data_IF_046375924185
#
_entry.id   IF_046375924185
#
_cell.length_a   1.000
_cell.length_b   1.000
_cell.length_c   1.000
_cell.angle_alpha   90.00
_cell.angle_beta   90.00
_cell.angle_gamma   90.00
#
_symmetry.space_group_name_H-M   'P 1'
#
loop_
_entity.id
_entity.type
_entity.pdbx_description
1 polymer ?
#
# COMPACT_ATOMS: atom_id res chain seq x y z
N UNK A 1 13.74 -30.35 28.91
CA UNK A 1 14.79 -30.30 28.06
C UNK A 1 13.42 -29.25 27.21
N UNK A 2 13.71 -27.82 27.82
CA UNK A 2 12.90 -26.78 27.10
C UNK A 2 13.22 -26.96 26.03
N UNK A 3 12.30 -27.30 24.86
CA UNK A 3 12.62 -26.64 23.47
C UNK A 3 12.76 -25.44 22.99
N UNK A 4 13.65 -24.86 22.46
CA UNK A 4 13.94 -23.54 21.94
C UNK A 4 12.39 -23.13 21.23
N UNK A 5 11.76 -21.87 21.72
CA UNK A 5 10.55 -22.13 20.17
C UNK A 5 11.30 -21.91 18.86
N UNK A 6 10.40 -22.44 17.93
CA UNK A 6 10.63 -22.96 16.60
C UNK A 6 11.18 -20.95 16.19
N UNK A 7 12.55 -20.61 15.46
CA UNK A 7 12.65 -19.51 14.99
C UNK A 7 11.59 -18.44 14.39
N UNK A 8 11.22 -16.99 14.77
CA UNK A 8 10.02 -17.13 14.57
C UNK A 8 10.52 -16.60 12.69
N UNK A 9 9.03 -16.73 12.08
CA UNK A 9 9.64 -16.89 10.84
C UNK A 9 9.49 -14.91 10.58
N UNK A 10 10.21 -14.77 9.33
CA UNK A 10 10.70 -12.85 9.11
C UNK A 10 9.39 -12.55 8.70
N UNK A 11 8.74 -11.21 9.72
CA UNK A 11 7.54 -10.57 9.87
C UNK A 11 7.91 -9.80 9.03
N UNK A 12 9.30 -9.08 8.19
CA UNK A 12 9.44 -8.04 7.18
C UNK A 12 8.65 -8.62 5.68
N UNK A 13 9.60 -10.13 5.61
CA UNK A 13 8.80 -10.84 4.68
C UNK A 13 7.25 -11.16 4.42
N UNK A 14 6.79 -11.64 5.36
CA UNK A 14 5.68 -11.56 5.53
C UNK A 14 4.74 -10.41 5.18
N UNK A 15 4.98 -9.03 5.59
CA UNK A 15 4.86 -7.62 5.73
C UNK A 15 4.64 -7.83 4.18
N UNK A 16 5.71 -7.94 3.28
CA UNK A 16 6.04 -7.44 2.22
C UNK A 16 4.75 -8.55 1.02
N UNK A 17 4.96 -9.90 1.67
CA UNK A 17 4.12 -10.73 0.85
C UNK A 17 3.12 -10.80 0.63
N UNK A 18 2.95 -10.47 1.98
CA UNK A 18 1.21 -10.22 2.12
C UNK A 18 0.63 -9.18 1.53
N UNK A 19 1.20 -8.12 1.29
CA UNK A 19 1.61 -7.03 0.87
C UNK A 19 0.97 -6.86 -0.41
N UNK A 20 1.41 -7.40 -1.01
CA UNK A 20 1.91 -7.90 -2.65
C UNK A 20 0.93 -8.58 -2.87
N UNK A 21 -0.04 -9.79 -2.36
CA UNK A 21 -0.36 -10.84 -2.43
C UNK A 21 -1.59 -10.19 -2.23
N UNK A 22 -2.21 -9.00 -1.25
CA UNK A 22 -3.38 -8.30 -0.97
C UNK A 22 -3.16 -7.50 -2.54
N UNK A 23 -2.59 -6.82 -3.05
CA UNK A 23 -2.64 -5.75 -4.56
C UNK A 23 -2.89 -6.87 -5.37
N UNK A 24 -2.08 -8.31 -5.30
CA UNK A 24 -2.60 -9.17 -6.54
C UNK A 24 -3.96 -9.67 -6.83
N UNK A 25 -4.19 -9.67 -5.47
CA UNK A 25 -5.55 -10.04 -5.55
C UNK A 25 -6.85 -9.08 -5.84
N UNK A 26 -6.48 -7.62 -5.85
CA UNK A 26 -7.33 -6.94 -6.12
C UNK A 26 -7.88 -6.65 -7.77
N UNK A 27 -8.36 -6.18 -8.05
CA UNK A 27 -9.09 -6.71 -9.52
C UNK A 27 -8.41 -5.11 -10.69
N UNK A 28 -8.03 -4.30 -9.52
CA UNK A 28 -7.32 -3.23 -10.90
C UNK A 28 -5.62 -3.76 -10.57
N UNK A 29 -5.32 -4.33 -9.97
CA UNK A 29 -3.86 -4.88 -9.94
C UNK A 29 -3.56 -5.43 -11.64
N UNK A 30 -4.33 -6.10 -12.53
CA UNK A 30 -4.21 -6.76 -13.32
C UNK A 30 -4.56 -5.54 -14.58
N UNK A 31 -5.29 -4.54 -14.63
CA UNK A 31 -4.97 -3.29 -15.32
C UNK A 31 -4.26 -1.99 -14.76
N UNK A 32 -3.47 -2.31 -13.82
CA UNK A 32 -2.32 -1.80 -13.49
C UNK A 32 -0.96 -2.32 -14.66
N UNK A 33 -0.52 -3.81 -14.89
CA UNK A 33 -0.01 -4.20 -15.16
C UNK A 33 -0.11 -4.31 -16.44
N UNK A 34 -1.36 -4.13 -16.86
CA UNK A 34 -2.04 -4.12 -18.77
C UNK A 34 -1.05 -3.04 -19.42
N UNK A 35 -0.65 -1.93 -18.72
CA UNK A 35 0.35 -0.38 -18.91
C UNK A 35 1.35 -1.27 -20.03
N UNK A 36 2.07 -2.77 -19.29
CA UNK A 36 3.22 -3.11 -20.10
C UNK A 36 2.74 -4.00 -21.68
N UNK A 37 1.95 -4.02 -21.36
CA UNK A 37 1.26 -4.23 -23.25
C UNK A 37 0.85 -3.02 -23.91
N UNK A 38 1.04 -3.38 -25.18
CA UNK A 38 0.71 -2.41 -26.31
C UNK A 38 -0.40 -1.47 -25.84
N UNK A 39 -0.38 -0.22 -26.41
CA UNK A 39 -1.70 0.50 -26.30
C UNK A 39 -2.56 0.06 -27.19
N UNK A 40 -2.64 -0.40 -27.89
CA UNK A 40 -3.73 -1.23 -28.98
C UNK A 40 -4.80 -2.32 -28.13
N UNK A 41 -3.93 -2.97 -27.70
CA UNK A 41 -4.74 -4.07 -26.95
C UNK A 41 -5.19 -3.55 -25.60
N UNK A 42 -4.66 -2.42 -24.96
CA UNK A 42 -5.76 -2.04 -23.91
C UNK A 42 -6.93 -0.96 -24.27
N UNK A 43 -6.43 -0.74 -25.52
CA UNK A 43 -7.75 0.65 -26.18
C UNK A 43 -9.39 -0.97 -26.99
N UNK A 44 -8.48 -1.72 -27.25
CA UNK A 44 -9.41 -2.58 -27.94
C UNK A 44 -10.41 -3.00 -26.75
N UNK A 45 -9.87 -3.29 -25.06
CA UNK A 45 -10.82 -3.83 -24.38
C UNK A 45 -11.55 -2.75 -23.83
N UNK A 46 -11.54 -1.49 -24.13
CA UNK A 46 -12.50 -0.49 -23.59
C UNK A 46 -13.14 -0.24 -25.18
N UNK A 47 -12.86 -0.17 -26.35
CA UNK A 47 -13.89 0.00 -26.75
C UNK A 47 -14.79 -1.35 -27.13
N UNK A 48 -14.05 -2.77 -27.08
CA UNK A 48 -15.22 -3.91 -26.53
C UNK A 48 -16.50 -3.16 -25.56
N UNK A 49 -16.05 -2.91 -24.34
CA UNK A 49 -16.72 -2.44 -23.18
C UNK A 49 -17.66 -1.75 -23.23
N UNK A 50 -17.49 -0.30 -24.50
CA UNK A 50 -18.54 0.32 -25.15
C UNK A 50 -19.68 -0.43 -25.85
N UNK A 51 -19.06 -1.22 -26.72
CA UNK A 51 -19.95 -2.15 -27.68
C UNK A 51 -20.59 -2.93 -26.52
N UNK A 52 -19.97 -3.81 -25.63
CA UNK A 52 -20.93 -4.28 -24.73
C UNK A 52 -22.42 -3.60 -24.14
N UNK A 53 -21.86 -2.56 -23.73
CA UNK A 53 -23.35 -1.48 -23.10
C UNK A 53 -23.86 -1.12 -24.14
N UNK A 54 -23.36 -0.83 -25.58
CA UNK A 54 -24.67 -0.39 -26.74
C UNK A 54 -25.12 -1.47 -27.18
N UNK A 55 -25.38 -2.23 -27.00
CA UNK A 55 -25.21 -3.47 -27.43
C UNK A 55 -26.21 -4.22 -26.52
N UNK A 56 -26.66 -3.88 -24.89
CA UNK A 56 -27.07 -4.23 -23.99
C UNK A 56 -26.62 -5.99 -23.78
N UNK A 57 -25.34 -6.77 -23.69
CA UNK A 57 -24.58 -7.54 -23.30
C UNK A 57 -24.42 -7.88 -22.02
N UNK A 58 -24.90 -9.02 -21.33
CA UNK A 58 -24.57 -9.05 -19.77
C UNK A 58 -22.85 -9.10 -20.16
N UNK A 59 -22.96 -10.15 -20.87
CA UNK A 59 -21.14 -10.61 -21.06
C UNK A 59 -19.92 -9.43 -21.40
N UNK A 60 -19.76 -9.00 -19.80
CA UNK A 60 -18.33 -7.68 -20.55
C UNK A 60 -16.98 -8.21 -20.72
N UNK A 61 -16.52 -7.44 -21.46
CA UNK A 61 -15.06 -7.98 -22.33
C UNK A 61 -14.19 -7.98 -20.49
N UNK A 62 -12.93 -8.50 -20.62
CA UNK A 62 -12.35 -8.61 -19.65
C UNK A 62 -10.73 -8.45 -20.38
N UNK A 63 -9.42 -7.80 -19.56
CA UNK A 63 -8.24 -7.63 -20.21
C UNK A 63 -8.19 -8.43 -21.22
N UNK A 64 -7.44 -8.92 -22.47
CA UNK A 64 -6.47 -9.94 -23.23
C UNK A 64 -5.85 -9.80 -23.96
N UNK A 65 -4.49 -10.82 -24.36
CA UNK A 65 -3.54 -10.61 -24.67
C UNK A 65 -3.60 -11.03 -25.91
N UNK A 66 -4.05 -10.66 -26.67
CA UNK A 66 -4.34 -10.92 -28.25
C UNK A 66 -3.01 -10.54 -28.97
N UNK A 67 -2.80 -12.20 -29.27
CA UNK A 67 -1.00 -12.25 -29.99
C UNK A 67 0.20 -11.29 -29.12
N UNK A 68 -0.03 -11.16 -27.98
CA UNK A 68 0.67 -10.91 -26.95
C UNK A 68 1.15 -11.76 -25.90
N UNK A 69 2.08 -11.63 -24.96
CA UNK A 69 2.12 -11.79 -23.81
C UNK A 69 1.25 -11.83 -22.51
N UNK A 70 0.86 -13.08 -22.47
CA UNK A 70 -0.68 -12.73 -21.33
C UNK A 70 0.15 -12.52 -20.02
N UNK A 71 1.32 -12.57 -19.83
CA UNK A 71 2.36 -12.35 -18.48
C UNK A 71 1.39 -11.26 -17.38
N UNK A 72 1.62 -9.82 -18.24
CA UNK A 72 1.08 -8.79 -17.66
C UNK A 72 -0.31 -8.86 -17.06
N UNK A 73 -1.34 -9.86 -17.30
CA UNK A 73 -2.66 -10.33 -16.93
C UNK A 73 -2.47 -11.66 -16.07
N UNK A 74 -1.32 -11.95 -15.71
CA UNK A 74 -1.92 -12.95 -14.75
C UNK A 74 -1.57 -12.13 -13.38
N UNK A 75 -1.91 -12.87 -12.20
CA UNK A 75 -2.05 -12.48 -11.02
C UNK A 75 -0.82 -12.43 -10.21
N UNK A 76 -0.51 -11.34 -9.67
CA UNK A 76 0.51 -10.59 -9.06
C UNK A 76 1.00 -9.19 -8.78
N UNK A 77 1.35 -8.85 -8.42
CA UNK A 77 1.99 -7.03 -7.52
C UNK A 77 2.16 -6.20 -8.85
N UNK A 78 1.07 -5.00 -8.31
CA UNK A 78 0.91 -4.03 -9.03
C UNK A 78 1.57 -2.75 -8.44
N UNK A 79 0.92 -1.54 -8.16
CA UNK A 79 1.27 -0.01 -8.17
C UNK A 79 1.45 0.32 -6.50
N UNK A 80 0.18 -0.75 -5.62
CA UNK A 80 0.64 -0.62 -4.34
C UNK A 80 1.68 -1.06 -3.75
N UNK A 81 2.49 -2.27 -4.53
CA UNK A 81 3.21 -3.36 -3.95
C UNK A 81 5.18 -2.47 -4.38
N UNK A 82 4.44 -1.94 -5.51
CA UNK A 82 5.44 -0.43 -6.39
C UNK A 82 6.18 0.71 -5.38
N UNK A 83 4.77 1.39 -4.76
CA UNK A 83 5.11 2.56 -4.13
C UNK A 83 5.42 1.77 -2.62
N UNK A 84 5.00 1.15 -2.13
CA UNK A 84 5.25 0.31 -0.93
C UNK A 84 7.15 0.18 -0.93
N UNK A 85 7.56 -0.57 -2.01
CA UNK A 85 9.11 -0.79 -2.15
C UNK A 85 9.36 0.53 -2.45
N UNK A 86 9.20 1.83 -3.23
CA UNK A 86 9.70 2.90 -3.03
C UNK A 86 9.99 3.65 -2.06
N UNK A 87 9.08 3.28 -0.66
CA UNK A 87 9.44 3.39 0.57
C UNK A 87 10.52 2.74 1.25
N UNK A 88 10.72 1.43 1.00
CA UNK A 88 11.82 0.55 1.29
C UNK A 88 13.14 0.99 0.99
N UNK A 89 13.27 1.42 -0.44
CA UNK A 89 14.21 2.11 -0.74
C UNK A 89 14.97 3.01 0.02
N UNK A 90 13.68 4.24 0.63
CA UNK A 90 14.50 5.43 1.71
C UNK A 90 14.61 4.73 3.14
N UNK A 91 14.30 3.35 3.25
CA UNK A 91 14.47 3.13 4.75
C UNK A 91 15.90 2.08 5.02
N UNK A 92 16.13 1.70 3.33
CA UNK A 92 17.93 1.11 3.16
C UNK A 92 18.75 2.24 2.71
N UNK A 93 17.97 3.06 2.19
CA UNK A 93 19.37 4.67 2.20
C UNK A 93 19.43 4.65 3.92
N UNK A 94 19.05 4.85 4.40
CA UNK A 94 19.20 5.29 6.06
C UNK A 94 19.87 4.73 6.70
N UNK A 95 19.99 3.06 6.25
CA UNK A 95 20.64 1.89 7.23
C UNK A 95 22.10 1.92 6.89
N UNK A 96 22.59 2.49 5.64
CA UNK A 96 23.88 2.93 5.07
C UNK A 96 24.76 4.19 5.65
N UNK A 97 25.70 3.49 6.42
CA UNK A 97 26.54 4.28 7.46
C UNK A 97 27.51 5.38 6.76
N UNK A 98 28.02 5.18 5.16
CA UNK A 98 28.93 5.67 4.49
C UNK A 98 28.16 7.00 4.30
N UNK A 99 27.02 7.24 4.28
CA UNK A 99 26.16 8.48 3.96
C UNK A 99 25.75 9.34 5.01
N UNK A 100 25.47 10.50 5.52
CA UNK A 100 24.72 11.00 6.64
C UNK A 100 25.13 10.55 8.22
N UNK A 101 26.26 9.90 8.47
CA UNK A 101 26.59 9.17 9.59
C UNK A 101 27.26 9.81 11.03
N UNK A 102 26.92 11.16 10.96
CA UNK A 102 27.04 12.42 11.84
C UNK A 102 25.61 12.60 12.59
N UNK A 103 24.40 11.88 11.68
CA UNK A 103 22.89 12.24 12.21
C UNK A 103 22.34 11.23 12.54
N UNK A 104 21.65 11.16 13.74
CA UNK A 104 20.52 9.99 14.02
C UNK A 104 20.00 9.13 13.29
N UNK A 105 19.76 7.99 13.37
CA UNK A 105 18.59 7.12 12.30
C UNK A 105 17.57 7.57 11.85
N UNK A 106 17.10 8.06 12.86
CA UNK A 106 15.76 8.53 13.07
C UNK A 106 15.76 9.98 11.70
N UNK A 107 16.77 11.03 12.10
CA UNK A 107 17.12 11.88 10.92
C UNK A 107 17.42 11.76 9.59
N UNK A 108 18.73 10.50 9.57
CA UNK A 108 18.98 9.74 8.32
C UNK A 108 17.71 9.15 7.76
N UNK A 109 17.12 9.01 8.51
CA UNK A 109 15.42 8.14 8.17
C UNK A 109 14.59 9.10 6.80
N UNK A 110 14.66 10.16 7.87
CA UNK A 110 13.41 11.29 7.50
C UNK A 110 14.33 12.16 5.62
N UNK A 111 16.08 12.68 6.26
CA UNK A 111 16.52 12.84 4.97
C UNK A 111 16.63 11.93 3.66
N UNK A 112 16.71 10.50 3.85
CA UNK A 112 16.48 9.70 2.92
C UNK A 112 14.95 9.66 2.42
N UNK A 113 14.24 9.57 2.82
CA UNK A 113 12.62 9.52 2.91
C UNK A 113 12.45 11.28 1.72
N UNK A 114 13.24 12.38 2.21
CA UNK A 114 12.92 13.58 1.70
C UNK A 114 13.81 13.37 0.26
N UNK A 115 15.24 13.12 0.04
CA UNK A 115 15.81 12.77 -1.14
C UNK A 115 15.38 12.02 -1.81
N UNK A 116 14.50 10.90 -1.78
CA UNK A 116 14.15 9.61 -2.79
C UNK A 116 12.59 10.66 -3.18
N UNK A 117 11.74 11.22 -2.39
CA UNK A 117 10.67 11.84 -3.26
C UNK A 117 11.07 13.29 -3.96
N UNK A 118 12.68 13.81 -3.56
CA UNK A 118 13.03 15.06 -4.50
C UNK A 118 13.23 14.56 -5.93
N UNK A 119 14.11 13.20 -5.58
CA UNK A 119 14.58 12.36 -6.49
C UNK A 119 13.76 12.27 -8.13
N UNK A 120 12.28 11.88 -7.18
CA UNK A 120 11.31 11.17 -8.28
C UNK A 120 10.52 12.52 -8.84
N UNK A 121 10.09 13.87 -8.37
CA UNK A 121 9.87 14.99 -8.56
C UNK A 121 11.13 15.62 -9.14
N UNK A 122 12.14 15.29 -9.50
CA UNK A 122 13.28 15.97 -10.14
C UNK A 122 13.22 15.27 -11.73
N UNK A 123 12.84 13.99 -11.89
CA UNK A 123 12.65 13.71 -12.62
C UNK A 123 10.99 13.91 -13.62
N UNK A 124 9.82 14.21 -13.10
CA UNK A 124 8.73 14.62 -12.98
C UNK A 124 8.88 16.18 -13.85
N UNK A 125 10.29 17.28 -13.00
CA UNK A 125 10.05 18.44 -13.54
C UNK A 125 11.25 18.23 -14.77
N UNK A 126 11.85 17.25 -15.16
CA UNK A 126 12.56 17.14 -16.20
C UNK A 126 11.85 16.92 -17.47
N UNK A 127 10.84 15.82 -16.85
CA UNK A 127 9.66 15.73 -18.04
C UNK A 127 8.88 16.23 -18.36
N UNK A 128 9.02 17.59 -17.56
CA UNK A 128 7.73 18.54 -17.83
C UNK A 128 8.25 20.03 -18.72
N UNK A 129 9.64 19.89 -18.31
CA UNK A 129 10.88 21.23 -19.10
C UNK A 129 10.93 20.81 -20.90
N UNK A 130 10.80 19.30 -21.03
CA UNK A 130 10.87 18.72 -22.29
C UNK A 130 9.84 18.89 -23.19
N UNK A 131 8.45 18.76 -22.56
CA UNK A 131 7.28 19.32 -23.19
C UNK A 131 6.61 20.53 -23.70
N UNK A 132 5.96 20.71 -24.69
CA UNK A 132 5.54 21.96 -25.36
C UNK A 132 4.49 22.80 -24.42
N UNK A 133 3.71 21.83 -23.88
CA UNK A 133 3.10 22.39 -22.24
C UNK A 133 3.05 21.33 -21.38
N UNK A 134 3.01 21.24 -19.88
CA UNK A 134 3.22 20.75 -18.61
C UNK A 134 2.08 19.15 -18.84
N UNK A 135 1.08 20.04 -19.52
CA UNK A 135 -0.18 19.07 -19.28
C UNK A 135 0.04 18.16 -20.60
N UNK A 136 0.97 18.32 -21.23
CA UNK A 136 1.23 17.37 -22.57
C UNK A 136 2.48 16.33 -21.86
N UNK A 137 3.06 16.66 -20.74
CA UNK A 137 4.36 15.81 -20.41
C UNK A 137 4.36 14.57 -20.19
N UNK A 138 5.05 13.33 -20.98
CA UNK A 138 5.20 11.71 -20.74
C UNK A 138 6.10 11.94 -19.63
N UNK A 139 5.43 11.39 -18.34
CA UNK A 139 5.84 11.06 -17.16
C UNK A 139 6.79 9.64 -17.18
N UNK A 140 7.84 9.40 -16.53
CA UNK A 140 8.35 8.34 -16.73
C UNK A 140 8.15 7.15 -15.68
N UNK A 141 6.90 7.48 -14.96
CA UNK A 141 6.35 6.58 -14.19
C UNK A 141 4.79 7.03 -14.22
N UNK A 142 3.72 5.63 -13.33
CA UNK A 142 2.58 6.03 -13.24
C UNK A 142 2.28 6.10 -11.70
N UNK A 143 1.34 7.02 -11.40
CA UNK A 143 1.16 6.99 -10.06
C UNK A 143 -0.44 7.37 -9.88
N UNK A 144 -0.63 7.31 -8.54
CA UNK A 144 -2.32 7.57 -8.24
C UNK A 144 -2.50 9.14 -8.16
N UNK A 145 -3.80 9.26 -8.11
CA UNK A 145 -4.01 10.97 -8.57
C UNK A 145 -3.57 12.18 -7.45
N UNK A 146 -3.21 11.68 -6.38
CA UNK A 146 -2.93 12.24 -5.34
C UNK A 146 -1.09 12.07 -5.04
N UNK A 147 -0.80 11.02 -5.85
CA UNK A 147 0.84 11.07 -5.60
C UNK A 147 1.58 12.02 -6.70
N UNK A 148 0.64 11.81 -8.25
CA UNK A 148 0.98 12.36 -9.74
C UNK A 148 0.69 13.78 -8.70
N UNK A 149 -0.29 14.42 -8.26
CA UNK A 149 -0.51 15.72 -7.82
C UNK A 149 0.89 16.03 -6.86
N UNK A 150 1.05 15.41 -5.68
CA UNK A 150 1.79 16.12 -4.75
C UNK A 150 3.52 15.97 -5.31
N UNK A 151 3.48 14.83 -7.07
CA UNK A 151 4.78 15.51 -6.88
C UNK A 151 5.08 16.49 -8.30
N UNK A 152 4.02 16.42 -9.17
CA UNK A 152 4.12 18.07 -9.91
C UNK A 152 4.07 19.46 -8.43
N UNK A 153 3.37 19.30 -7.56
CA UNK A 153 3.53 20.72 -6.70
C UNK A 153 5.11 20.33 -6.15
N UNK A 154 5.47 19.22 -6.24
CA UNK A 154 7.29 19.18 -5.69
C UNK A 154 8.28 19.63 -6.34
N UNK A 155 7.64 19.42 -7.56
CA UNK A 155 8.64 19.41 -8.44
C UNK A 155 8.62 21.34 -9.27
N UNK A 156 7.23 21.69 -8.85
CA UNK A 156 7.53 23.28 -9.15
C UNK A 156 7.62 24.03 -7.97
N UNK A 157 8.65 23.37 -6.82
CA UNK A 157 9.19 24.00 -5.39
C UNK A 157 8.43 23.91 -4.31
N UNK A 158 6.93 23.61 -4.53
CA UNK A 158 6.54 23.67 -3.14
C UNK A 158 6.95 22.49 -2.19
N UNK A 159 6.86 22.35 -0.98
CA UNK A 159 6.99 21.73 0.39
C UNK A 159 6.17 21.14 1.03
N UNK A 160 6.11 19.66 1.31
CA UNK A 160 5.31 19.69 2.52
C UNK A 160 4.94 20.74 3.89
N UNK A 161 3.89 20.61 4.12
CA UNK A 161 2.47 20.12 4.07
C UNK A 161 1.91 20.45 2.42
N UNK A 162 2.75 21.67 1.97
CA UNK A 162 1.23 22.28 1.12
C UNK A 162 0.87 21.42 -0.27
N UNK A 163 2.69 20.06 -0.55
CA UNK A 163 2.87 19.66 -1.55
C UNK A 163 1.03 18.54 -1.75
N UNK A 164 1.49 17.80 -0.32
CA UNK A 164 0.05 16.80 -0.29
C UNK A 164 -1.35 17.85 0.17
N UNK A 165 -1.44 18.53 1.13
CA UNK A 165 -2.87 19.35 0.80
C UNK A 165 -3.28 19.68 -0.11
N UNK A 166 -2.45 20.70 -1.15
CA UNK A 166 -3.07 21.60 -2.28
C UNK A 166 -3.10 20.57 -3.37
N UNK A 167 -3.42 19.64 -3.08
CA UNK A 167 -4.22 18.05 -4.17
C UNK A 167 -6.05 17.89 -4.49
N UNK A 168 -6.31 17.27 -5.23
CA UNK A 168 -8.08 16.98 -5.18
C UNK A 168 -7.88 16.12 -4.99
N UNK A 169 -6.84 15.22 -4.33
CA UNK A 169 -6.57 13.65 -3.59
C UNK A 169 -6.18 13.51 -2.61
N UNK A 170 -5.95 15.07 -1.97
CA UNK A 170 -5.28 14.77 -0.71
C UNK A 170 -5.38 13.80 0.32
N UNK A 171 -6.78 12.98 0.66
CA UNK A 171 -7.59 12.93 1.33
C UNK A 171 -7.75 11.20 1.43
N UNK A 172 -6.54 10.51 0.09
CA UNK A 172 -6.88 8.76 -0.64
C UNK A 172 -5.66 8.45 0.54
N UNK A 173 -5.88 6.93 0.13
CA UNK A 173 -4.85 5.89 1.24
C UNK A 173 -3.63 5.28 0.51
N UNK A 174 -3.24 6.52 -0.84
CA UNK A 174 -2.24 5.96 -1.05
C UNK A 174 -0.64 6.00 -0.27
N UNK A 175 -0.66 6.88 0.83
CA UNK A 175 0.32 6.84 1.76
C UNK A 175 0.29 5.81 2.67
N UNK A 176 -0.90 4.83 2.45
CA UNK A 176 -1.26 3.89 3.82
C UNK A 176 -0.36 2.58 3.26
N UNK A 177 0.03 2.67 1.75
CA UNK A 177 0.63 1.24 1.58
C UNK A 177 2.21 1.60 2.01
N UNK A 178 2.88 2.94 1.53
CA UNK A 178 4.16 2.96 2.07
C UNK A 178 4.57 2.62 3.90
N UNK A 179 3.15 3.32 4.24
CA UNK A 179 3.62 3.95 5.52
C UNK A 179 3.41 1.99 6.33
N UNK A 180 2.95 1.49 5.86
CA UNK A 180 3.38 -0.50 6.20
C UNK A 180 4.57 -0.91 6.28
N UNK A 181 5.36 -0.06 5.25
CA UNK A 181 6.71 -0.75 4.87
C UNK A 181 7.73 0.61 6.43
N UNK A 182 7.53 1.79 5.45
CA UNK A 182 7.96 2.73 7.28
C UNK A 182 8.19 1.96 7.84
N UNK A 183 6.84 1.56 8.80
CA UNK A 183 7.04 0.75 10.14
C UNK A 183 7.54 -0.24 10.28
N UNK A 184 8.89 -0.40 9.33
CA UNK A 184 10.15 -1.31 9.59
C UNK A 184 11.25 -0.72 10.17
N UNK A 185 11.25 0.81 10.25
CA UNK A 185 11.63 1.17 11.14
C UNK A 185 11.87 1.96 12.71
N UNK A 186 10.62 0.80 12.87
CA UNK A 186 9.80 1.06 14.41
C UNK A 186 8.96 0.23 14.96
N UNK A 187 9.85 -1.31 14.30
CA UNK A 187 9.41 -2.89 15.25
C UNK A 187 9.02 -2.59 16.83
N UNK A 188 7.33 -2.51 16.98
CA UNK A 188 7.36 -2.16 18.38
C UNK A 188 7.10 -0.82 19.12
N UNK A 189 7.58 0.12 18.39
CA UNK A 189 7.33 1.44 18.95
C UNK A 189 6.17 2.44 17.78
N UNK A 190 4.98 2.57 18.34
CA UNK A 190 3.70 3.08 17.17
C UNK A 190 3.70 3.94 16.86
N UNK A 191 4.36 4.68 18.07
CA UNK A 191 4.19 6.33 18.26
C UNK A 191 5.23 6.81 17.10
N UNK A 192 6.70 6.40 17.32
CA UNK A 192 7.42 6.62 16.29
C UNK A 192 7.39 6.46 15.06
N UNK A 193 6.24 4.95 14.77
CA UNK A 193 6.48 4.55 13.06
C UNK A 193 5.10 5.94 12.85
N UNK A 194 4.40 6.17 13.42
CA UNK A 194 2.96 6.90 12.66
C UNK A 194 3.56 8.29 12.43
N UNK A 195 4.34 8.80 13.75
CA UNK A 195 5.11 10.03 13.18
C UNK A 195 6.03 9.95 11.95
N UNK A 196 7.08 9.33 11.62
CA UNK A 196 7.05 8.57 10.64
C UNK A 196 6.42 8.69 8.92
N UNK A 197 5.38 7.97 9.45
CA UNK A 197 4.69 8.03 8.33
C UNK A 197 3.81 9.32 7.87
N UNK A 198 3.44 9.99 9.13
CA UNK A 198 3.08 10.90 8.97
C UNK A 198 4.04 12.35 7.90
N UNK A 199 5.35 11.99 8.52
CA UNK A 199 6.29 12.50 7.60
C UNK A 199 6.55 12.33 6.36
N UNK A 200 6.32 10.89 5.51
CA UNK A 200 6.39 10.66 4.47
C UNK A 200 4.96 11.00 3.69
N UNK A 201 3.42 10.82 4.12
CA UNK A 201 2.47 10.97 4.10
C UNK A 201 2.26 12.71 3.38
N UNK A 202 3.01 13.27 4.04
CA UNK A 202 2.53 14.82 3.60
C UNK A 202 3.22 15.45 2.83
N UNK A 203 4.17 14.72 1.93
CA UNK A 203 4.39 14.97 0.61
C UNK A 203 3.30 14.70 -0.68
N UNK A 204 2.27 14.05 -0.36
CA UNK A 204 1.50 13.37 -1.18
C UNK A 204 -0.11 13.34 -0.59
N UNK A 205 -0.83 13.45 0.45
CA UNK A 205 -1.75 13.80 1.33
C UNK A 205 -1.66 14.64 2.14
N UNK A 206 -2.87 14.95 2.72
CA UNK A 206 -3.48 15.54 4.35
C UNK A 206 -4.79 14.82 4.68
N UNK A 207 -4.78 15.36 5.73
CA UNK A 207 -6.09 14.70 6.47
C UNK A 207 -6.17 13.19 6.86
N UNK A 208 -7.23 12.82 6.31
CA UNK A 208 -8.04 11.45 6.22
C UNK A 208 -6.81 10.30 5.73
N UNK A 209 -6.34 10.78 4.48
CA UNK A 209 -4.85 10.36 3.97
C UNK A 209 -3.67 10.39 5.06
N UNK A 210 -3.67 11.47 5.96
CA UNK A 210 -2.29 11.20 6.37
C UNK A 210 -2.71 9.89 8.13
N UNK A 211 -3.85 10.57 8.56
CA UNK A 211 -4.61 9.90 9.78
C UNK A 211 -4.39 8.13 9.19
N UNK A 212 -4.85 7.49 7.92
CA UNK A 212 -4.80 6.33 7.62
C UNK A 212 -3.40 5.62 7.49
N UNK A 213 -2.10 6.79 6.90
CA UNK A 213 -0.76 6.27 6.92
C UNK A 213 -0.26 6.13 8.36
N UNK A 214 -0.54 6.77 9.02
CA UNK A 214 -0.14 7.00 10.54
C UNK A 214 -0.85 5.58 11.32
N UNK A 215 -2.56 5.34 11.31
CA UNK A 215 -2.96 4.44 11.67
C UNK A 215 -2.27 2.97 11.75
N UNK A 216 -2.01 2.67 10.15
CA UNK A 216 -1.48 1.90 9.74
C UNK A 216 0.14 1.37 9.40
N UNK A 217 0.70 2.27 9.83
CA UNK A 217 2.20 2.46 10.20
C UNK A 217 2.32 1.77 11.69
N UNK A 218 1.59 2.40 12.85
CA UNK A 218 1.66 1.70 14.40
C UNK A 218 0.95 0.44 14.48
N UNK A 219 0.01 0.01 13.66
CA UNK A 219 -0.60 -1.66 13.60
C UNK A 219 0.75 -2.37 12.79
N UNK A 220 0.94 -2.15 11.83
CA UNK A 220 2.26 -3.02 11.14
C UNK A 220 3.52 -3.23 12.55
N UNK A 221 3.34 -1.33 12.91
CA UNK A 221 4.70 -1.74 13.85
C UNK A 221 4.44 -2.71 15.25
N UNK A 222 3.42 -2.55 15.38
CA UNK A 222 3.13 -3.79 16.64
C UNK A 222 3.46 -5.42 15.98
N UNK A 223 2.50 -5.15 14.68
CA UNK A 223 2.46 -6.80 14.45
C UNK A 223 4.05 -7.03 14.43
N UNK A 224 4.99 -6.18 13.43
CA UNK A 224 6.59 -6.84 12.96
C UNK A 224 6.96 -6.97 14.74
N UNK A 225 6.71 -6.87 15.58
CA UNK A 225 7.28 -7.07 17.17
C UNK A 225 6.54 -8.11 18.00
N UNK A 226 5.44 -8.84 17.17
CA UNK A 226 4.77 -9.99 17.41
C UNK A 226 3.91 -10.07 18.26
N UNK A 227 3.36 -8.41 18.65
CA UNK A 227 1.98 -8.53 18.83
C UNK A 227 0.73 -8.91 18.43
N UNK A 228 -0.90 -9.60 18.90
CA UNK A 228 -1.58 -9.87 18.52
C UNK A 228 -2.13 -8.94 17.91
N UNK A 229 -3.33 -9.23 16.90
CA UNK A 229 -4.46 -8.66 16.23
C UNK A 229 -4.98 -7.02 17.02
N UNK A 230 -5.72 -7.74 18.14
CA UNK A 230 -6.46 -6.78 18.96
C UNK A 230 -5.42 -5.67 19.42
N UNK A 231 -4.34 -5.41 19.70
CA UNK A 231 -3.34 -5.04 20.01
C UNK A 231 -2.46 -4.03 18.83
N UNK A 232 -2.59 -4.42 17.71
CA UNK A 232 -2.48 -3.39 16.57
C UNK A 232 -3.89 -3.18 16.13
N UNK A 233 -5.09 -2.93 16.35
CA UNK A 233 -5.61 -2.34 15.97
C UNK A 233 -6.13 -1.53 16.98
N UNK A 234 -5.66 -1.93 17.96
CA UNK A 234 -5.98 -0.52 18.83
C UNK A 234 -5.19 0.76 18.80
N UNK A 235 -3.53 0.34 18.49
CA UNK A 235 -2.68 1.17 18.10
C UNK A 235 -3.12 1.85 16.87
N UNK A 236 -3.73 1.29 16.05
CA UNK A 236 -4.55 1.92 14.65
C UNK A 236 -5.12 3.07 14.82
N UNK A 237 -6.66 2.59 16.02
CA UNK A 237 -7.79 3.80 16.42
C UNK A 237 -6.92 4.69 17.23
N UNK A 238 -5.79 3.93 17.82
CA UNK A 238 -5.44 5.08 19.06
C UNK A 238 -4.54 7.12 17.69
N UNK A 239 -4.43 6.35 16.56
CA UNK A 239 -4.09 7.30 15.58
C UNK A 239 -5.37 8.20 14.82
N UNK A 240 -6.79 7.59 15.06
CA UNK A 240 -7.66 8.46 14.08
C UNK A 240 -8.63 8.82 15.23
N UNK A 241 -8.46 10.41 15.11
CA UNK A 241 -9.23 11.27 15.88
C UNK A 241 -11.08 11.11 15.57
N UNK A 242 -11.38 11.21 16.90
CA UNK A 242 -12.83 10.21 16.33
C UNK A 242 -14.14 11.46 15.98
N UNK A 243 -13.81 12.41 15.64
CA UNK A 243 -14.16 13.91 15.04
C UNK A 243 -14.27 13.83 13.50
N UNK A 244 -13.17 12.70 12.80
CA UNK A 244 -13.10 12.46 11.60
C UNK A 244 -13.93 11.80 10.50
N UNK A 245 -14.08 11.80 9.41
CA UNK A 245 -14.60 10.39 9.06
C UNK A 245 -14.15 9.15 9.26
N UNK A 246 -12.60 9.13 9.09
CA UNK A 246 -12.14 8.21 9.02
C UNK A 246 -11.82 7.21 10.46
N UNK A 247 -11.68 8.04 11.68
CA UNK A 247 -11.71 7.56 13.26
C UNK A 247 -13.64 6.99 13.42
N UNK A 248 -14.77 7.70 12.66
CA UNK A 248 -16.04 7.07 12.80
C UNK A 248 -16.22 6.05 12.47
N UNK A 249 -15.59 6.04 10.88
CA UNK A 249 -15.49 4.97 9.90
C UNK A 249 -14.99 3.53 10.87
N UNK A 250 -13.48 4.15 11.18
CA UNK A 250 -12.98 2.74 11.56
C UNK A 250 -13.59 2.28 13.33
N UNK A 251 -14.00 2.79 13.87
CA UNK A 251 -15.22 2.62 15.04
C UNK A 251 -16.28 1.58 14.68
N UNK A 252 -16.95 2.22 13.49
CA UNK A 252 -18.09 1.70 13.18
C UNK A 252 -17.88 0.18 12.30
N UNK A 253 -16.69 -0.10 11.32
CA UNK A 253 -16.53 -1.32 11.10
C UNK A 253 -15.66 -2.21 12.04
N UNK A 254 -15.21 -1.86 13.04
CA UNK A 254 -14.72 -2.47 14.19
C UNK A 254 -15.63 -2.95 15.23
N UNK A 255 -17.23 -2.14 15.26
CA UNK A 255 -18.14 -2.87 15.81
C UNK A 255 -19.11 -4.23 14.76
N UNK A 256 -18.87 -3.99 13.39
CA UNK A 256 -19.64 -4.66 12.63
C UNK A 256 -18.62 -6.13 12.68
N UNK A 257 -17.29 -5.55 12.76
CA UNK A 257 -16.28 -7.20 12.79
C UNK A 257 -16.89 -7.99 14.35
N UNK A 258 -16.97 -7.60 15.73
CA UNK A 258 -17.36 -7.61 16.40
C UNK A 258 -18.70 -8.93 17.17
N UNK A 259 -19.28 -8.19 15.89
CA UNK A 259 -20.95 -9.10 15.46
C UNK A 259 -20.75 -10.43 14.51
N UNK A 260 -19.61 -10.13 13.66
CA UNK A 260 -19.51 -10.67 12.39
C UNK A 260 -19.07 -12.61 12.81
N UNK A 261 -19.61 -13.41 12.03
CA UNK A 261 -19.18 -14.83 11.85
C UNK A 261 -17.50 -15.33 11.15
N UNK A 262 -17.54 -14.58 10.88
CA UNK A 262 -15.89 -14.58 10.01
C UNK A 262 -15.39 -13.46 8.79
N UNK A 263 -15.00 -13.46 8.02
CA UNK A 263 -14.23 -12.21 7.77
C UNK A 263 -15.00 -12.14 6.31
N UNK A 264 -15.58 -13.59 5.31
CA UNK A 264 -16.31 -12.94 4.56
C UNK A 264 -17.30 -12.85 4.68
N UNK A 265 -18.67 -12.70 6.17
CA UNK A 265 -19.62 -12.65 6.39
C UNK A 265 -19.72 -11.07 6.60
N UNK A 266 -18.54 -10.40 7.10
CA UNK A 266 -18.62 -9.10 7.20
C UNK A 266 -18.81 -8.00 6.21
N UNK A 267 -17.93 -8.86 4.58
CA UNK A 267 -18.47 -8.02 3.81
C UNK A 267 -19.64 -7.06 3.21
N UNK A 268 -20.82 -7.71 3.42
CA UNK A 268 -21.72 -7.03 2.94
C UNK A 268 -22.21 -6.03 3.97
N UNK A 269 -21.73 -6.17 5.48
CA UNK A 269 -21.90 -4.87 5.97
C UNK A 269 -20.92 -3.92 5.85
N UNK A 270 -19.77 -4.16 5.96
CA UNK A 270 -18.96 -3.23 5.19
C UNK A 270 -18.91 -2.59 3.86
N UNK A 271 -19.38 -3.03 2.80
CA UNK A 271 -20.28 -2.40 1.49
C UNK A 271 -21.11 -1.46 1.62
N UNK A 272 -22.28 -1.94 2.67
CA UNK A 272 -23.41 -1.17 2.90
C UNK A 272 -23.59 0.12 3.63
N UNK A 273 -22.52 -0.24 4.55
CA UNK A 273 -22.28 0.91 5.71
C UNK A 273 -21.11 1.79 6.27
N UNK A 274 -20.07 1.21 5.33
CA UNK A 274 -18.72 2.23 5.34
C UNK A 274 -17.91 2.73 3.93
N UNK A 275 -18.45 1.69 2.74
CA UNK A 275 -18.23 1.67 1.49
C UNK A 275 -18.76 2.97 0.67
N UNK A 276 -19.22 4.30 0.58
CA UNK A 276 -20.06 5.18 0.15
C UNK A 276 -19.74 5.05 -1.43
N UNK A 277 -20.62 5.20 -2.26
CA UNK A 277 -20.71 5.18 -3.83
C UNK A 277 -21.21 6.48 -4.57
N UNK A 278 -20.99 7.37 -3.30
CA UNK A 278 -21.00 8.83 -3.96
C UNK A 278 -20.28 9.36 -4.80
N UNK A 279 -18.76 8.77 -4.35
CA UNK A 279 -17.30 9.29 -5.03
C UNK A 279 -17.32 8.33 -6.26
N UNK A 280 -16.27 9.11 -6.81
CA UNK A 280 -16.14 8.02 -8.56
C UNK A 280 -15.01 7.08 -8.15
N UNK A 281 -14.49 7.58 -7.40
CA UNK A 281 -12.94 6.47 -6.84
C UNK A 281 -12.97 5.84 -5.50
N UNK A 282 -12.90 4.78 -5.31
CA UNK A 282 -13.19 3.89 -4.66
C UNK A 282 -11.50 4.01 -3.23
N UNK A 283 -10.74 5.04 -3.27
CA UNK A 283 -9.55 4.96 -2.47
C UNK A 283 -9.56 6.02 -1.04
N UNK A 284 -10.64 6.66 -0.78
CA UNK A 284 -10.85 7.17 0.36
C UNK A 284 -10.22 6.17 1.28
N UNK A 285 -8.81 7.33 2.65
CA UNK A 285 -8.41 6.41 3.58
C UNK A 285 -9.55 5.98 4.79
N UNK A 286 -10.47 7.20 4.80
CA UNK A 286 -11.87 6.84 5.76
C UNK A 286 -12.36 5.76 5.29
N UNK A 287 -12.46 4.69 4.02
CA UNK A 287 -12.93 3.45 4.07
C UNK A 287 -12.35 2.10 4.32
N UNK A 288 -10.90 2.50 3.16
CA UNK A 288 -9.84 1.32 3.05
C UNK A 288 -9.14 0.98 4.58
N UNK A 289 -8.78 1.93 5.27
CA UNK A 289 -8.03 1.38 6.74
C UNK A 289 -9.20 1.03 7.40
N UNK A 290 -10.60 1.63 7.63
CA UNK A 290 -11.32 0.55 8.21
C UNK A 290 -12.21 -0.51 7.88
N UNK A 291 -12.00 -1.21 7.03
CA UNK A 291 -12.30 -2.09 6.03
C UNK A 291 -11.02 -2.86 6.58
N UNK A 292 -10.12 -2.67 6.72
CA UNK A 292 -8.40 -3.09 6.50
C UNK A 292 -8.27 -3.37 8.27
N UNK A 293 -8.50 -2.68 9.10
CA UNK A 293 -8.69 -3.17 10.37
C UNK A 293 -10.06 -3.97 10.74
N UNK A 294 -11.11 -4.18 10.30
CA UNK A 294 -12.31 -4.53 10.90
C UNK A 294 -11.84 -6.06 10.03
N UNK A 295 -11.68 -6.71 8.96
CA UNK A 295 -11.00 -7.51 8.25
C UNK A 295 -9.98 -8.53 8.77
N UNK A 296 -8.93 -7.85 9.48
CA UNK A 296 -7.85 -7.97 9.91
C UNK A 296 -8.27 -9.00 11.51
N UNK A 297 -9.22 -8.13 12.02
CA UNK A 297 -9.97 -8.43 13.65
C UNK A 297 -10.91 -9.71 13.13
N UNK A 298 -11.76 -9.66 11.85
CA UNK A 298 -12.75 -10.72 11.80
C UNK A 298 -12.37 -12.07 11.56
N UNK A 299 -10.96 -11.80 10.39
CA UNK A 299 -10.09 -13.08 10.51
C UNK A 299 -8.88 -13.50 11.43
N UNK A 300 -9.07 -12.95 12.63
CA UNK A 300 -8.16 -12.81 13.27
C UNK A 300 -6.68 -13.01 13.04
N UNK A 301 -6.89 -12.16 12.28
CA UNK A 301 -4.97 -12.05 11.82
C UNK A 301 -4.51 -13.08 10.70
N UNK A 302 -5.35 -13.76 9.94
CA UNK A 302 -5.58 -14.97 9.11
C UNK A 302 -5.62 -14.15 8.02
N UNK A 303 -4.51 -13.76 6.82
CA UNK A 303 -4.40 -13.70 5.80
C UNK A 303 -5.44 -14.67 4.44
N UNK A 304 -5.20 -15.86 4.79
CA UNK A 304 -5.99 -16.62 3.92
C UNK A 304 -7.14 -16.39 3.62
N UNK A 305 -7.97 -15.94 4.66
CA UNK A 305 -9.68 -15.13 4.91
C UNK A 305 -9.72 -13.77 5.23
N UNK A 306 -8.59 -13.27 5.25
CA UNK A 306 -8.36 -11.83 5.25
C UNK A 306 -8.86 -10.59 3.45
N UNK A 307 -7.67 -11.54 2.88
CA UNK A 307 -7.48 -11.08 1.47
C UNK A 307 -8.51 -10.87 0.80
N UNK A 308 -8.99 -12.48 1.06
CA UNK A 308 -9.86 -12.85 -0.56
C UNK A 308 -11.27 -11.75 0.01
N UNK A 309 -11.85 -11.85 1.43
CA UNK A 309 -12.67 -10.78 2.12
C UNK A 309 -13.01 -9.53 1.60
N UNK A 310 -11.36 -8.92 1.63
CA UNK A 310 -11.31 -7.62 1.16
C UNK A 310 -11.30 -7.18 -0.45
N UNK A 311 -10.60 -8.37 -1.10
CA UNK A 311 -11.17 -8.28 -2.51
C UNK A 311 -12.63 -8.40 -3.14
N UNK A 312 -13.57 -8.78 -2.25
CA UNK A 312 -15.04 -8.98 -2.63
C UNK A 312 -15.75 -7.41 -2.30
N UNK A 313 -14.91 -6.59 -2.07
CA UNK A 313 -15.09 -5.16 -1.68
C UNK A 313 -14.79 -4.47 -2.70
N UNK A 314 -15.50 -4.89 -4.37
CA UNK A 314 -14.74 -4.16 -5.28
C UNK A 314 -14.68 -2.85 -5.44
N UNK A 315 -15.14 -2.10 -4.87
CA UNK A 315 -14.88 -0.50 -4.92
C UNK A 315 -13.45 -0.25 -4.16
N UNK A 316 -13.30 -0.50 -3.29
CA UNK A 316 -12.04 -0.24 -2.43
C UNK A 316 -10.85 -1.47 -2.58
N UNK A 317 -11.18 -2.43 -3.40
CA UNK A 317 -10.54 -3.27 -3.84
C UNK A 317 -8.98 -3.42 -4.52
N UNK A 318 -9.11 -1.98 -4.46
CA UNK A 318 -7.04 -1.81 -4.83
C UNK A 318 -6.33 -1.79 -3.99
N UNK A 319 -6.25 -1.04 -2.73
CA UNK A 319 -5.82 -0.61 -1.67
C UNK A 319 -5.95 -1.66 -0.48
N UNK A 320 -7.49 -1.88 0.16
CA UNK A 320 -7.91 -2.47 0.91
C UNK A 320 -7.36 -4.25 0.94
N UNK A 321 -7.30 -4.85 0.08
CA UNK A 321 -7.07 -5.87 0.16
C UNK A 321 -5.03 -6.15 0.63
N UNK A 322 -4.11 -5.33 -0.13
CA UNK A 322 -3.03 -4.39 0.38
C UNK A 322 -2.67 -4.10 1.48
N UNK A 323 -3.48 -3.10 2.38
CA UNK A 323 -3.33 -2.94 3.40
C UNK A 323 -3.60 -4.13 4.32
N UNK A 324 -4.57 -4.94 4.16
CA UNK A 324 -5.23 -6.34 5.13
C UNK A 324 -3.99 -7.36 4.97
N UNK A 325 -3.55 -7.55 3.57
CA UNK A 325 -2.24 -8.44 3.59
C UNK A 325 -1.20 -7.73 4.30
N UNK A 326 -0.61 -6.46 4.36
CA UNK A 326 0.55 -5.96 4.86
C UNK A 326 0.16 -6.31 6.47
N UNK A 327 -0.96 -5.88 6.89
CA UNK A 327 -1.13 -6.58 8.33
C UNK A 327 -0.83 -7.71 8.67
N UNK A 328 -1.74 -8.37 8.20
CA UNK A 328 -2.11 -9.97 8.55
C UNK A 328 -0.65 -10.80 8.41
N UNK A 329 -0.01 -10.24 6.83
CA UNK A 329 0.96 -10.62 6.61
C UNK A 329 2.02 -10.52 8.16
N UNK A 330 2.33 -9.47 8.42
CA UNK A 330 3.50 -9.15 9.39
C UNK A 330 2.91 -9.59 10.59
N UNK A 331 1.49 -10.27 11.18
CA UNK A 331 1.34 -10.85 12.11
C UNK A 331 1.43 -12.20 11.74
N UNK A 332 1.38 -12.66 10.78
CA UNK A 332 1.50 -14.49 10.47
C UNK A 332 2.93 -14.83 9.87
N UNK A 333 3.66 -13.68 9.54
CA UNK A 333 4.88 -13.81 9.17
C UNK A 333 5.37 -15.01 7.51
N UNK A 334 6.67 -14.90 7.27
CA UNK A 334 6.76 -15.26 5.93
C UNK A 334 6.23 -16.74 5.58
N UNK A 335 6.15 -17.60 6.64
CA UNK A 335 5.28 -19.05 6.84
C UNK A 335 4.03 -18.99 6.68
N UNK A 336 3.18 -17.78 6.81
CA UNK A 336 1.96 -17.97 6.78
C UNK A 336 1.67 -17.74 5.43
N UNK A 337 2.65 -17.13 4.53
CA UNK A 337 2.77 -16.99 2.79
C UNK A 337 2.33 -18.27 2.21
N UNK A 338 0.68 -18.50 1.96
CA UNK A 338 0.44 -19.57 0.76
C UNK A 338 1.34 -19.97 -0.23
N UNK A 339 2.11 -20.88 -0.50
CA UNK A 339 3.36 -21.30 -1.43
C UNK A 339 2.54 -20.63 -3.14
N UNK A 340 1.47 -20.72 -3.78
CA UNK A 340 1.44 -20.35 -4.44
C UNK A 340 1.45 -18.93 -4.64
N UNK A 341 0.79 -18.27 -3.56
CA UNK A 341 0.96 -16.80 -3.54
C UNK A 341 2.36 -16.29 -3.65
N UNK A 342 2.84 -16.77 -2.91
CA UNK A 342 4.73 -16.64 -2.83
C UNK A 342 5.45 -17.01 -4.30
N UNK A 343 5.02 -17.69 -4.74
CA UNK A 343 5.60 -17.63 -6.25
C UNK A 343 4.96 -16.78 -7.08
N UNK A 344 3.69 -16.09 -7.06
CA UNK A 344 2.89 -15.39 -7.91
C UNK A 344 3.06 -14.27 -7.65
N UNK A 345 3.78 -13.70 -6.71
CA UNK A 345 4.10 -12.51 -5.79
C UNK A 345 4.87 -11.95 -5.24
N UNK A 346 6.25 -12.57 -5.57
CA UNK A 346 7.49 -12.40 -4.60
C UNK A 346 7.76 -11.04 -5.82
N UNK A 347 7.73 -11.11 -7.32
CA UNK A 347 8.70 -10.47 -8.22
C UNK A 347 8.05 -8.83 -8.84
N UNK A 348 8.25 -8.25 -8.48
CA UNK A 348 7.79 -6.82 -9.15
C UNK A 348 7.89 -6.83 -10.58
N UNK A 349 6.59 -6.29 -11.23
CA UNK A 349 6.50 -6.23 -12.69
C UNK A 349 6.99 -4.68 -13.08
N UNK A 350 7.16 -3.73 -12.85
CA UNK A 350 7.93 -2.93 -12.99
C UNK A 350 6.29 -2.08 -13.67
N UNK A 351 5.32 -2.28 -13.53
CA UNK A 351 3.86 -1.60 -14.19
C UNK A 351 3.98 -0.31 -13.73
N UNK A 352 4.39 0.55 -12.18
CA UNK A 352 4.30 2.20 -12.51
C UNK A 352 5.60 2.97 -12.19
N UNK A 353 6.60 2.00 -11.82
CA UNK A 353 8.09 2.18 -11.56
C UNK A 353 8.82 1.12 -11.91
N UNK A 354 9.13 1.84 -13.56
CA UNK A 354 9.87 0.88 -14.27
C UNK A 354 11.18 0.57 -13.72
N UNK A 355 11.90 1.13 -13.42
CA UNK A 355 13.02 0.87 -12.43
C UNK A 355 12.85 -0.41 -11.15
N UNK A 356 12.04 -0.60 -10.44
CA UNK A 356 11.66 -1.92 -9.64
C UNK A 356 10.98 -3.25 -10.91
N UNK A 357 11.78 -2.93 -11.86
CA UNK A 357 11.10 -4.34 -12.54
C UNK A 357 11.67 -5.22 -12.23
N UNK A 358 11.31 -6.42 -11.95
CA UNK A 358 12.24 -7.91 -11.13
C UNK A 358 12.84 -7.40 -10.14
N UNK A 359 12.64 -6.52 -9.06
CA UNK A 359 12.50 -6.50 -7.80
C UNK A 359 12.12 -8.00 -6.85
N UNK A 360 13.22 -8.58 -6.04
CA UNK A 360 12.65 -9.87 -5.59
C UNK A 360 12.22 -9.48 -3.86
N UNK A 361 11.00 -9.31 -3.63
CA UNK A 361 10.54 -8.89 -2.32
C UNK A 361 11.16 -10.11 -1.33
N UNK A 362 11.49 -11.58 -1.29
CA UNK A 362 12.17 -11.88 -0.05
C UNK A 362 13.48 -11.46 -0.05
N UNK A 363 14.39 -11.18 -0.85
CA UNK A 363 15.52 -10.35 -0.98
C UNK A 363 15.55 -9.35 -0.33
N UNK A 364 14.76 -8.62 -0.85
CA UNK A 364 14.27 -7.02 -0.35
C UNK A 364 13.75 -7.11 1.25
N UNK A 365 13.09 -8.09 1.88
CA UNK A 365 13.10 -8.13 3.27
C UNK A 365 14.01 -9.12 4.06
N UNK A 366 15.26 -9.49 3.77
CA UNK A 366 16.46 -9.96 4.10
C UNK A 366 16.97 -8.53 3.96
N UNK A 367 17.07 -7.43 3.14
CA UNK A 367 17.94 -6.30 3.25
C UNK A 367 17.57 -5.45 4.28
N UNK A 368 16.66 -5.46 4.46
CA UNK A 368 15.34 -4.87 5.37
C UNK A 368 16.00 -5.01 6.80
N UNK A 369 15.54 -6.89 6.89
CA UNK A 369 15.95 -7.30 8.25
C UNK A 369 17.49 -7.38 8.75
N UNK A 370 18.62 -6.65 7.77
CA UNK A 370 20.06 -6.60 7.56
C UNK A 370 20.25 -5.41 8.37
N UNK A 371 19.38 -4.22 7.56
CA UNK A 371 19.62 -2.87 8.04
C UNK A 371 18.65 -2.74 9.21
N UNK A 372 18.36 -3.18 10.05
CA UNK A 372 17.70 -2.92 11.46
C UNK A 372 18.79 -3.17 12.04
N UNK A 373 18.71 -2.09 13.79
CA UNK A 373 19.64 -2.04 14.56
C UNK A 373 19.32 -3.31 15.12
N UNK A 374 21.02 -3.40 15.98
CA UNK A 374 20.34 -4.94 16.82
C UNK A 374 19.51 -4.21 17.88
N UNK A 375 18.77 -5.54 18.32
CA UNK A 375 17.43 -5.24 19.76
C UNK A 375 18.34 -5.07 20.68
N UNK A 376 17.57 -3.67 20.92
CA UNK A 376 17.95 -3.45 22.29
C UNK A 376 17.75 -3.93 23.90
N UNK A 377 18.72 -4.80 24.08
CA UNK A 377 19.42 -5.83 25.44
C UNK A 377 18.77 -7.20 25.09
N UNK A 378 19.39 -7.98 25.31
CA UNK A 378 18.92 -9.04 26.12
C UNK A 378 19.57 -9.69 27.40
#
# INVERSE_FOLDING_TARGET
MSLAPPPQAPRIEGLLLGLAAGDAAGWPAARHRAARMPEWTRRLTRELDTFAEQNATTTLPVPIALNQSPEPLRLGPSDDAEWAVFAAEAVLRAGDDGALGDLSRERRTRAAIDLTWNAVAGEVAAAAERAPEIESAVLPLRARISVRAGLGNLATGLRPPATGHDNPHYFDDAACVRACVLAVAHPGDPGGAAALAEFDARYTQDGDGVHGARAMAAAVALALAGADVGACVAAAVAELPEETEIGRNARHALRLAADAEGAFALVPPLEHQIVDHVYSYGVAAAETVPVALALAVASHGRMVEAVPAAACLSRVADSAPALVGALTGALGGGAAIPASWRESCRVLSGCTLPRLTGTDLVELAGLLEAAQPPPRGG
#
